data_IF_855744623917
#
_entry.id   IF_855744623917
#
_cell.length_a   1.000
_cell.length_b   1.000
_cell.length_c   1.000
_cell.angle_alpha   90.00
_cell.angle_beta   90.00
_cell.angle_gamma   90.00
#
_symmetry.space_group_name_H-M   'P 1'
#
loop_
_entity.id
_entity.type
_entity.pdbx_description
1 polymer ?
#
# COMPACT_ATOMS: atom_id res chain seq x y z
N UNK A 1 -33.88 33.95 38.52
CA UNK A 1 -34.76 33.08 38.38
C UNK A 1 -34.72 32.59 36.93
N UNK A 2 -33.83 31.66 36.42
CA UNK A 2 -34.25 30.59 35.14
C UNK A 2 -34.51 31.32 34.33
N UNK A 3 -33.77 31.53 33.02
CA UNK A 3 -34.18 31.27 31.81
C UNK A 3 -33.13 31.71 31.00
N UNK A 4 -32.49 30.52 30.22
CA UNK A 4 -31.65 30.52 28.84
C UNK A 4 -30.02 31.27 29.02
N UNK A 5 -29.72 30.95 30.07
CA UNK A 5 -28.31 30.49 29.49
C UNK A 5 -28.19 29.05 28.59
N UNK A 6 -27.28 29.34 26.80
CA UNK A 6 -27.86 28.32 26.43
C UNK A 6 -27.88 28.83 24.64
N UNK A 7 -27.01 29.47 24.46
CA UNK A 7 -26.59 29.60 23.25
C UNK A 7 -25.23 30.46 22.39
N UNK A 8 -24.12 29.59 23.18
CA UNK A 8 -22.99 29.72 22.87
C UNK A 8 -22.46 28.55 22.35
N UNK A 9 -22.44 27.63 22.11
CA UNK A 9 -21.69 26.67 21.84
C UNK A 9 -21.87 25.86 20.47
N UNK A 10 -22.51 26.11 19.33
CA UNK A 10 -22.52 25.60 18.32
C UNK A 10 -21.97 25.75 17.06
N UNK A 11 -20.78 26.16 17.17
CA UNK A 11 -19.67 26.48 15.92
C UNK A 11 -18.57 26.49 15.97
N UNK A 12 -18.11 25.32 16.72
CA UNK A 12 -16.26 25.10 16.89
C UNK A 12 -16.17 23.32 16.98
N UNK A 13 -17.28 22.75 16.39
CA UNK A 13 -17.24 21.42 16.26
C UNK A 13 -17.18 20.69 14.54
N UNK A 14 -16.82 20.93 13.57
CA UNK A 14 -16.73 19.80 12.57
C UNK A 14 -15.32 20.08 11.60
N UNK A 15 -13.99 20.38 12.88
CA UNK A 15 -12.97 19.60 11.82
C UNK A 15 -12.27 18.98 12.77
N UNK A 16 -13.25 17.63 13.08
CA UNK A 16 -12.56 16.23 12.75
C UNK A 16 -12.64 15.72 11.57
N UNK A 17 -11.12 16.30 10.90
CA UNK A 17 -10.41 15.32 9.79
C UNK A 17 -10.55 13.98 10.00
N UNK A 18 -11.34 13.38 9.24
CA UNK A 18 -11.79 12.07 8.99
C UNK A 18 -10.43 11.90 8.80
N UNK A 19 -9.40 10.59 9.85
CA UNK A 19 -8.30 9.75 9.99
C UNK A 19 -8.74 8.88 9.55
N UNK A 20 -9.19 8.90 7.55
CA UNK A 20 -9.30 7.67 6.98
C UNK A 20 -8.07 6.18 7.36
N UNK A 21 -8.57 5.78 8.55
CA UNK A 21 -7.51 4.44 8.98
C UNK A 21 -7.46 3.42 7.85
N UNK A 22 -6.20 3.03 7.51
CA UNK A 22 -5.81 2.13 6.74
C UNK A 22 -5.76 0.87 7.16
N UNK A 23 -7.44 0.25 6.61
CA UNK A 23 -8.05 -0.75 6.41
C UNK A 23 -7.18 -2.40 6.90
N UNK A 24 -6.59 -2.41 5.70
CA UNK A 24 -5.78 -3.49 5.76
C UNK A 24 -4.22 -3.48 4.97
N UNK A 25 -3.44 -2.57 5.87
CA UNK A 25 -2.03 -2.30 4.81
C UNK A 25 -1.19 -3.34 6.55
N UNK A 26 -0.16 -4.17 5.69
CA UNK A 26 0.30 -4.82 6.83
C UNK A 26 2.01 -4.32 7.29
N UNK A 27 2.79 -4.19 5.85
CA UNK A 27 4.11 -4.31 5.19
C UNK A 27 4.53 -3.07 5.04
N UNK A 28 3.56 -2.04 4.45
CA UNK A 28 4.15 -0.89 4.02
C UNK A 28 3.98 0.52 5.08
N UNK A 29 5.04 1.16 5.74
CA UNK A 29 5.03 1.91 7.02
C UNK A 29 4.27 2.94 6.48
N UNK A 30 3.25 3.45 5.14
CA UNK A 30 2.73 4.37 5.11
C UNK A 30 1.63 5.12 5.55
N UNK A 31 1.50 6.30 6.40
CA UNK A 31 0.42 7.16 7.03
C UNK A 31 -0.93 7.22 6.89
N UNK A 32 -1.37 7.51 5.76
CA UNK A 32 -1.89 8.23 4.77
C UNK A 32 -2.44 7.19 3.31
N UNK A 33 -3.78 7.59 3.20
CA UNK A 33 -4.22 6.89 2.10
C UNK A 33 -3.36 7.63 0.54
N UNK A 34 -3.24 8.78 0.77
CA UNK A 34 -2.26 9.15 -0.11
C UNK A 34 -1.31 8.89 -0.50
N UNK A 35 -0.33 8.40 0.41
CA UNK A 35 1.23 7.66 0.16
C UNK A 35 1.00 6.77 -0.32
N UNK A 36 -0.22 5.99 0.03
CA UNK A 36 -0.29 4.33 -0.01
C UNK A 36 -0.92 4.14 -1.97
N UNK A 37 -1.59 4.97 -2.46
CA UNK A 37 -1.99 5.16 -3.61
C UNK A 37 -1.23 5.45 -4.43
N UNK A 38 -0.31 6.44 -3.79
CA UNK A 38 0.98 7.10 -4.76
C UNK A 38 1.35 5.89 -4.91
N UNK A 39 2.24 5.29 -4.01
CA UNK A 39 3.35 4.13 -4.16
C UNK A 39 2.45 3.16 -5.22
N UNK A 40 1.32 2.39 -5.15
CA UNK A 40 0.60 1.67 -5.76
C UNK A 40 0.71 2.09 -7.27
N UNK A 41 0.71 3.45 -7.43
CA UNK A 41 0.39 3.59 -9.14
C UNK A 41 1.86 4.36 -9.72
N UNK A 42 2.49 4.50 -8.91
CA UNK A 42 3.82 5.25 -9.35
C UNK A 42 5.35 3.77 -9.28
N UNK A 43 4.32 3.10 -8.09
CA UNK A 43 6.01 2.03 -8.45
C UNK A 43 5.50 1.09 -8.83
N UNK A 44 4.83 0.40 -8.03
CA UNK A 44 4.08 -1.31 -7.98
C UNK A 44 3.28 -1.87 -8.85
N UNK A 45 2.24 -0.81 -9.80
CA UNK A 45 1.72 -1.11 -11.29
C UNK A 45 2.78 -0.99 -11.81
N UNK A 46 3.75 -0.07 -12.40
CA UNK A 46 4.50 0.05 -13.46
C UNK A 46 5.52 -1.04 -13.48
N UNK A 47 5.83 -1.33 -12.01
CA UNK A 47 7.68 -1.89 -12.17
C UNK A 47 6.68 -3.85 -12.15
N UNK A 48 5.31 -4.23 -12.03
CA UNK A 48 4.72 -5.46 -12.53
C UNK A 48 3.64 -5.09 -13.83
N UNK A 49 4.18 -4.17 -14.44
CA UNK A 49 2.72 -4.12 -15.66
C UNK A 49 1.63 -4.18 -15.42
N UNK A 50 1.01 -4.00 -14.09
CA UNK A 50 -0.37 -4.25 -14.00
C UNK A 50 -1.47 -3.11 -14.00
N UNK A 51 -2.51 -3.32 -14.10
CA UNK A 51 -3.67 -2.35 -13.31
C UNK A 51 -3.65 -2.89 -12.18
N UNK A 52 -4.69 -1.50 -11.30
CA UNK A 52 -4.83 -1.87 -10.02
C UNK A 52 -5.78 -3.05 -9.63
N UNK A 53 -6.69 -3.49 -10.70
CA UNK A 53 -7.90 -4.74 -11.18
C UNK A 53 -7.01 -5.99 -10.95
N UNK A 54 -6.13 -6.37 -10.99
CA UNK A 54 -4.82 -7.01 -11.28
C UNK A 54 -4.78 -7.83 -9.65
N UNK A 55 -4.66 -7.02 -8.91
CA UNK A 55 -4.64 -6.97 -7.19
C UNK A 55 -5.89 -6.92 -6.19
N UNK A 56 -6.73 -6.05 -6.91
CA UNK A 56 -7.57 -5.12 -6.18
C UNK A 56 -8.88 -5.63 -6.29
N UNK A 57 -9.84 -5.51 -5.69
CA UNK A 57 -11.24 -5.74 -5.80
C UNK A 57 -11.57 -3.92 -6.30
N UNK A 58 -12.17 -3.28 -6.93
CA UNK A 58 -11.87 -1.84 -7.07
C UNK A 58 -13.59 -1.65 -6.09
N UNK A 59 -13.91 -2.12 -6.10
CA UNK A 59 -15.01 -1.91 -4.79
C UNK A 59 -14.82 -1.75 -3.61
N UNK A 60 -13.73 -2.62 -3.07
CA UNK A 60 -12.80 -2.55 -1.89
C UNK A 60 -11.49 -2.52 -1.83
N UNK A 61 -10.72 -2.01 -1.97
CA UNK A 61 -9.02 -2.09 -2.15
C UNK A 61 -8.50 -2.91 -0.83
N UNK A 62 -9.34 -2.82 0.36
CA UNK A 62 -9.35 -3.48 1.52
C UNK A 62 -9.21 -4.94 1.48
N UNK A 63 -10.25 -5.45 0.51
CA UNK A 63 -10.39 -7.20 0.38
C UNK A 63 -9.14 -7.65 0.35
N UNK A 64 -9.22 -9.36 0.68
CA UNK A 64 -7.84 -9.96 0.50
C UNK A 64 -8.74 -11.48 -0.77
N UNK A 65 -9.83 -10.63 -1.17
CA UNK A 65 -10.12 -12.21 -2.22
C UNK A 65 -9.73 -12.45 -3.45
N UNK A 66 -8.45 -11.36 -3.80
CA UNK A 66 -7.77 -11.52 -5.00
C UNK A 66 -6.64 -12.12 -4.32
N UNK A 67 -5.92 -13.59 -4.91
CA UNK A 67 -4.96 -14.46 -4.22
C UNK A 67 -3.89 -12.94 -4.72
N UNK A 68 -3.43 -12.33 -6.02
CA UNK A 68 -2.82 -11.94 -6.35
C UNK A 68 -2.12 -10.52 -5.12
N UNK A 69 -3.17 -9.96 -4.41
CA UNK A 69 -2.71 -9.14 -3.23
C UNK A 69 -2.00 -9.86 -2.21
N UNK A 70 -2.31 -10.80 -2.02
CA UNK A 70 -1.94 -11.97 -0.93
C UNK A 70 -0.17 -12.36 -1.61
N UNK A 71 -0.39 -12.92 -2.72
CA UNK A 71 1.04 -12.84 -3.18
C UNK A 71 2.10 -11.47 -3.50
N UNK A 72 1.39 -10.75 -3.24
CA UNK A 72 2.12 -9.46 -3.61
C UNK A 72 2.62 -8.55 -2.25
N UNK A 73 1.19 -9.11 -1.38
CA UNK A 73 2.37 -8.83 -0.06
C UNK A 73 3.10 -9.35 0.70
N UNK A 74 3.61 -10.79 0.32
CA UNK A 74 4.57 -11.69 0.24
C UNK A 74 6.08 -11.10 -0.49
N UNK A 75 6.11 -10.85 -1.70
CA UNK A 75 6.68 -10.29 -2.40
C UNK A 75 7.45 -8.84 -1.82
N UNK A 76 6.65 -7.95 -1.08
CA UNK A 76 6.84 -6.76 -0.71
C UNK A 76 7.39 -7.01 0.25
N UNK A 77 7.26 -7.82 1.64
CA UNK A 77 8.03 -8.24 2.23
C UNK A 77 9.72 -9.35 2.17
N UNK A 78 9.60 -9.56 1.02
CA UNK A 78 10.72 -10.13 0.66
C UNK A 78 12.36 -9.22 0.01
N UNK A 79 11.12 -8.07 -0.51
CA UNK A 79 12.08 -7.20 -0.98
C UNK A 79 12.67 -6.40 0.19
N UNK A 80 11.66 -5.95 1.10
CA UNK A 80 12.32 -5.47 2.43
C UNK A 80 13.55 -6.13 3.03
N UNK A 81 12.92 -7.18 3.17
CA UNK A 81 14.15 -8.11 3.42
C UNK A 81 15.46 -8.01 3.09
N UNK A 82 15.10 -8.53 1.93
CA UNK A 82 16.58 -8.42 0.88
C UNK A 82 17.49 -7.33 0.31
N UNK A 83 16.52 -5.42 0.63
CA UNK A 83 17.00 -4.61 0.95
C UNK A 83 17.84 -4.60 2.55
N UNK A 84 17.34 -4.99 3.57
CA UNK A 84 18.35 -5.35 4.86
C UNK A 84 19.46 -5.73 4.58
N UNK A 85 19.93 -6.71 3.63
CA UNK A 85 20.78 -7.21 3.20
C UNK A 85 21.86 -6.36 2.38
N UNK A 86 20.99 -6.12 1.25
CA UNK A 86 21.71 -5.00 0.28
C UNK A 86 22.55 -3.83 1.07
N UNK A 87 21.95 -3.19 2.06
CA UNK A 87 22.23 -2.24 2.84
C UNK A 87 23.09 -2.83 3.76
N UNK A 88 23.12 -3.80 4.48
CA UNK A 88 24.62 -4.21 5.14
C UNK A 88 25.75 -4.46 4.29
N UNK A 89 25.54 -4.79 2.86
CA UNK A 89 26.42 -5.15 2.01
C UNK A 89 26.95 -3.79 1.23
N UNK A 90 26.18 -2.53 1.40
CA UNK A 90 26.82 -0.97 1.19
C UNK A 90 26.22 -1.21 -0.62
N UNK A 91 25.12 -1.85 -1.19
CA UNK A 91 24.74 -1.88 -2.07
C UNK A 91 23.56 -1.16 -2.45
N UNK A 92 22.88 -0.73 -3.70
CA UNK A 92 22.24 -0.38 -3.78
C UNK A 92 20.76 -1.11 -3.43
N UNK A 93 19.55 -0.59 -3.12
CA UNK A 93 18.17 -1.56 -2.63
C UNK A 93 17.80 -1.84 -3.79
N UNK A 94 16.96 -3.28 -4.11
CA UNK A 94 16.75 -4.08 -5.34
C UNK A 94 15.05 -3.54 -5.06
N UNK A 95 14.32 -3.08 -5.78
CA UNK A 95 12.66 -2.91 -6.45
C UNK A 95 12.04 -4.62 -7.13
N UNK A 96 10.51 -4.60 -7.33
CA UNK A 96 9.87 -5.36 -7.90
C UNK A 96 10.61 -5.73 -9.66
N UNK A 97 11.26 -4.24 -10.44
CA UNK A 97 11.64 -3.62 -11.40
C UNK A 97 12.91 -5.13 -11.49
N UNK A 98 13.49 -4.98 -10.72
CA UNK A 98 15.08 -6.05 -10.62
C UNK A 98 14.36 -7.36 -11.32
N UNK A 99 13.41 -7.87 -10.67
CA UNK A 99 13.05 -9.36 -11.19
C UNK A 99 11.95 -9.48 -12.29
N UNK A 100 10.72 -8.38 -12.53
CA UNK A 100 9.67 -8.87 -12.78
C UNK A 100 9.72 -7.84 -14.23
N UNK A 101 10.68 -6.65 -14.19
CA UNK A 101 10.78 -5.70 -15.41
C UNK A 101 9.67 -5.23 -16.03
N UNK A 102 8.83 -4.94 -15.46
CA UNK A 102 7.23 -4.41 -15.93
C UNK A 102 6.29 -5.92 -16.41
N UNK A 103 6.12 -6.72 -16.18
CA UNK A 103 6.05 -8.07 -16.29
C UNK A 103 5.05 -8.88 -15.40
N UNK A 104 3.78 -8.92 -15.32
CA UNK A 104 3.13 -9.55 -13.95
C UNK A 104 4.16 -10.83 -13.54
N UNK A 105 4.83 -11.60 -14.45
CA UNK A 105 5.25 -12.81 -14.13
C UNK A 105 7.00 -12.71 -14.92
N UNK A 106 8.02 -12.95 -13.78
CA UNK A 106 9.48 -12.69 -14.20
C UNK A 106 9.45 -13.58 -15.49
N UNK A 107 10.57 -12.81 -16.75
CA UNK A 107 10.84 -14.01 -18.06
C UNK A 107 11.62 -15.05 -17.55
N UNK A 108 12.45 -14.91 -16.86
CA UNK A 108 12.98 -15.98 -16.60
C UNK A 108 13.06 -16.96 -15.50
N UNK A 109 11.88 -17.45 -14.75
CA UNK A 109 11.42 -18.26 -13.95
C UNK A 109 12.54 -19.35 -13.59
N UNK A 110 13.15 -19.77 -12.66
CA UNK A 110 13.85 -21.04 -12.63
C UNK A 110 13.02 -22.13 -12.72
N UNK A 111 13.78 -23.42 -13.25
CA UNK A 111 12.49 -24.71 -13.64
C UNK A 111 12.05 -25.01 -12.69
N UNK A 112 10.84 -25.59 -12.42
CA UNK A 112 10.47 -25.90 -11.26
C UNK A 112 10.69 -27.49 -11.04
N UNK A 113 11.50 -27.59 -9.45
CA UNK A 113 12.03 -28.52 -8.68
C UNK A 113 10.92 -29.53 -8.65
#
# INVERSE_FOLDING_TARGET
MKKVMIIVLFLTGLMVGQKRELKNVKVLPFKTKRELVSFMKTVVAPELGVKCNFCHNLTDYSSDEKDHKKVARKMMAMVNTANQTMNELNFHEISCWVCHRGNEHPEHPPKKK
#
